data_IF_581613087866
#
_entry.id   IF_581613087866
#
_cell.length_a   1.000
_cell.length_b   1.000
_cell.length_c   1.000
_cell.angle_alpha   90.00
_cell.angle_beta   90.00
_cell.angle_gamma   90.00
#
_symmetry.space_group_name_H-M   'P 1'
#
loop_
_entity.id
_entity.type
_entity.pdbx_description
1 polymer ?
#
# COMPACT_ATOMS: atom_id res chain seq x y z
N UNK A 1 -6.79 11.41 -8.29
CA UNK A 1 -7.66 11.46 -7.10
C UNK A 1 -5.75 10.57 -5.96
N UNK A 2 -6.07 11.53 -4.81
CA UNK A 2 -4.94 10.73 -4.25
C UNK A 2 -5.77 9.75 -2.85
N UNK A 3 -4.78 9.08 -2.16
CA UNK A 3 -4.78 8.58 -0.92
C UNK A 3 -3.69 8.41 -0.28
N UNK A 4 -4.06 8.43 0.65
CA UNK A 4 -2.58 8.62 1.88
C UNK A 4 -3.08 7.71 2.85
N UNK A 5 -2.41 6.81 3.35
CA UNK A 5 -2.39 5.99 4.57
C UNK A 5 -1.23 6.01 5.29
N UNK A 6 -1.36 5.97 6.41
CA UNK A 6 -0.29 5.54 7.40
C UNK A 6 -0.01 4.00 7.95
N UNK A 7 0.92 3.32 8.30
CA UNK A 7 1.21 2.30 8.18
C UNK A 7 1.82 1.86 9.32
N UNK A 8 1.72 1.34 10.80
CA UNK A 8 2.52 1.39 11.74
C UNK A 8 2.74 -0.44 11.81
N UNK A 9 3.65 -0.97 12.36
CA UNK A 9 4.09 -2.27 12.78
C UNK A 9 2.96 -2.20 14.34
N UNK A 10 2.34 -3.60 14.63
CA UNK A 10 2.07 -3.76 15.91
C UNK A 10 3.43 -3.77 17.28
N UNK A 11 4.73 -3.34 16.34
CA UNK A 11 5.46 -3.92 17.57
C UNK A 11 5.72 -1.81 17.84
N UNK A 12 4.97 -0.88 17.20
CA UNK A 12 5.41 0.12 16.80
C UNK A 12 6.53 1.29 16.29
N UNK A 13 7.20 0.37 15.75
CA UNK A 13 7.79 0.55 14.57
C UNK A 13 7.40 1.19 13.28
N UNK A 14 8.01 2.09 12.79
CA UNK A 14 7.50 2.26 10.96
C UNK A 14 7.42 1.06 10.34
N UNK A 15 6.57 1.11 9.40
CA UNK A 15 6.59 0.01 8.79
C UNK A 15 7.41 0.11 7.30
N UNK A 16 8.34 0.90 7.04
CA UNK A 16 9.06 0.94 6.23
C UNK A 16 9.51 0.02 5.06
N UNK A 17 9.77 0.18 3.76
CA UNK A 17 9.85 -0.38 2.94
C UNK A 17 8.70 -1.49 2.53
N UNK A 18 7.18 -1.48 3.44
CA UNK A 18 6.73 -2.62 2.94
C UNK A 18 5.74 -2.13 1.89
N UNK A 19 5.44 -3.23 0.97
CA UNK A 19 5.31 -3.01 -0.29
C UNK A 19 3.52 -3.00 -0.16
N UNK A 20 3.04 -2.56 -0.83
CA UNK A 20 1.77 -2.03 -1.11
C UNK A 20 0.81 -1.89 -2.20
N UNK A 21 -0.82 -2.51 -1.67
CA UNK A 21 -1.24 -2.57 -3.39
C UNK A 21 -2.17 -2.30 -3.17
N UNK A 22 -2.62 -1.14 -3.84
CA UNK A 22 -4.13 -0.55 -4.43
C UNK A 22 -5.11 -1.42 -5.17
N UNK A 23 -6.17 -1.68 -4.63
CA UNK A 23 -7.12 -2.82 -5.22
C UNK A 23 -8.57 -1.89 -5.90
N UNK A 24 -9.29 -1.93 -6.59
CA UNK A 24 -10.30 -1.87 -6.77
C UNK A 24 -11.19 -3.02 -7.54
N UNK A 25 -12.23 -3.09 -6.57
CA UNK A 25 -13.13 -4.74 -6.80
C UNK A 25 -12.10 -5.36 -6.99
N UNK A 26 -11.26 -6.01 -6.25
CA UNK A 26 -10.36 -6.97 -5.94
C UNK A 26 -9.16 -7.40 -6.77
N UNK A 27 -9.55 -5.93 -8.12
CA UNK A 27 -8.34 -6.39 -8.64
C UNK A 27 -7.23 -4.93 -8.57
N UNK A 28 -6.04 -5.25 -9.09
CA UNK A 28 -4.67 -4.41 -8.32
C UNK A 28 -4.80 -3.10 -9.14
N UNK A 29 -4.63 -2.23 -8.61
CA UNK A 29 -4.66 -1.11 -9.60
C UNK A 29 -3.45 0.24 -9.16
N UNK A 30 -2.96 0.20 -8.49
CA UNK A 30 -1.04 0.59 -7.82
C UNK A 30 -0.60 0.04 -7.45
N UNK A 31 0.50 -0.13 -6.99
CA UNK A 31 1.42 -0.36 -6.36
C UNK A 31 2.24 0.89 -5.32
N UNK A 32 2.51 0.55 -4.49
CA UNK A 32 3.56 1.56 -3.66
C UNK A 32 4.40 0.64 -2.66
N UNK A 33 5.35 2.04 -1.80
CA UNK A 33 6.13 1.20 -0.86
C UNK A 33 5.92 2.28 0.29
N UNK A 34 5.65 1.52 1.73
CA UNK A 34 5.83 2.56 2.19
C UNK A 34 6.80 3.32 3.18
N UNK A 35 7.25 4.70 3.13
CA UNK A 35 8.24 5.96 3.31
C UNK A 35 9.34 5.26 4.66
N UNK A 36 9.79 6.34 4.61
CA UNK A 36 10.63 6.71 6.17
C UNK A 36 9.89 7.16 6.87
N UNK A 37 8.81 7.58 6.25
CA UNK A 37 8.03 7.99 7.90
C UNK A 37 6.39 7.60 8.41
N UNK A 38 6.51 5.97 7.52
CA UNK A 38 5.55 5.29 8.04
C UNK A 38 4.13 5.37 7.15
N UNK A 39 4.31 6.45 6.04
CA UNK A 39 3.59 6.85 5.06
C UNK A 39 3.63 5.79 3.72
N UNK A 40 2.17 5.39 3.26
CA UNK A 40 1.98 5.32 1.92
C UNK A 40 1.35 6.23 0.90
N UNK A 41 1.71 6.45 -0.46
CA UNK A 41 0.95 7.58 -1.08
C UNK A 41 0.48 6.78 -2.25
N UNK A 42 -0.94 6.79 -3.28
CA UNK A 42 -1.46 6.30 -4.37
C UNK A 42 -1.73 7.81 -4.77
N UNK A 43 -1.31 8.16 -5.91
CA UNK A 43 -1.85 9.03 -6.92
C UNK A 43 -2.04 8.35 -8.31
N UNK A 44 -3.56 8.25 -7.94
CA UNK A 44 -4.45 7.26 -9.10
C UNK A 44 -5.52 8.39 -9.85
N UNK A 45 -5.76 7.81 -11.03
CA UNK A 45 -7.00 8.35 -11.87
C UNK A 45 -7.75 7.50 -11.02
N UNK A 46 -9.00 8.60 -10.85
CA UNK A 46 -10.18 8.03 -9.93
C UNK A 46 -11.02 6.96 -10.44
N UNK A 47 -11.02 5.36 -10.09
CA UNK A 47 -11.54 4.26 -10.43
C UNK A 47 -13.17 3.98 -9.89
N UNK A 48 -14.33 4.22 -10.90
CA UNK A 48 -15.35 3.45 -9.59
C UNK A 48 -15.01 2.38 -9.18
N UNK A 49 -15.65 2.07 -8.09
CA UNK A 49 -15.83 0.41 -7.35
C UNK A 49 -15.41 0.62 -5.65
N UNK A 50 -15.52 -0.66 -5.23
CA UNK A 50 -14.14 -0.13 -3.89
C UNK A 50 -13.59 -0.60 -3.35
N UNK A 51 -13.04 0.81 -2.73
CA UNK A 51 -11.06 0.54 -2.84
C UNK A 51 -10.89 -0.39 -1.55
N UNK A 52 -9.46 -1.03 -1.59
CA UNK A 52 -9.05 -1.54 -1.02
C UNK A 52 -7.43 -1.99 -0.90
N UNK A 53 -6.98 -1.82 0.40
CA UNK A 53 -5.45 -1.73 0.32
C UNK A 53 -5.05 -3.04 0.88
N UNK A 54 -3.95 -3.83 0.43
CA UNK A 54 -3.63 -5.38 0.84
C UNK A 54 -1.86 -5.03 0.60
N UNK A 55 -1.28 -5.42 1.89
CA UNK A 55 0.33 -6.03 1.66
C UNK A 55 0.25 -6.83 0.27
N UNK A 56 1.73 -6.35 -0.51
CA UNK A 56 1.92 -7.25 -1.71
C UNK A 56 3.16 -8.62 -0.51
N UNK A 57 2.97 -9.39 -0.20
CA UNK A 57 3.75 -10.44 0.25
C UNK A 57 4.04 -11.39 -0.92
N UNK A 58 4.01 -10.86 -2.29
CA UNK A 58 4.73 -11.79 -3.51
C UNK A 58 5.96 -11.44 -3.20
N UNK A 59 6.62 -10.52 -2.62
CA UNK A 59 8.25 -10.13 -2.53
C UNK A 59 9.04 -10.69 -1.64
N UNK A 60 8.72 -11.65 -0.65
CA UNK A 60 8.82 -12.33 0.59
C UNK A 60 10.34 -13.28 0.66
N UNK A 61 10.35 -13.11 -0.87
CA UNK A 61 11.21 -14.63 -1.72
C UNK A 61 12.33 -13.88 -2.36
N UNK A 62 13.00 -13.29 -1.03
CA UNK A 62 14.65 -13.04 -1.56
C UNK A 62 15.38 -13.46 -0.44
N UNK A 63 15.50 -14.72 -0.41
CA UNK A 63 16.61 -15.02 0.63
C UNK A 63 17.28 -15.29 -0.05
#
# INVERSE_FOLDING_TARGET
>A
MSISIVVNLASGELAEGLPLELLSDGAPIAKTTVDEAGRAFFDIVASGGRLAVRVDRSQSDQS
#
